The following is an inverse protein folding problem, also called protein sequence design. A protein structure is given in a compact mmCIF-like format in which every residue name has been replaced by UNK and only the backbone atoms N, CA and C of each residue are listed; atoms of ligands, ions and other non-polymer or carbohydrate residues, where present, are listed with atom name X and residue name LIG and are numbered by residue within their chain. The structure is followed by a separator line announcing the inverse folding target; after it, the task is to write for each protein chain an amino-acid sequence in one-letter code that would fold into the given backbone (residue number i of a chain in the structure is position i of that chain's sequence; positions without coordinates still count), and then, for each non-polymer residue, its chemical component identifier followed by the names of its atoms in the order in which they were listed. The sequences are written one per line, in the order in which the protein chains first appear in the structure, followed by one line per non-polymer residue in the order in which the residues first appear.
data_IF_225906225251
#
_entry.id   IF_225906225251
#
_cell.length_a   1.000
_cell.length_b   1.000
_cell.length_c   1.000
_cell.angle_alpha   90.00
_cell.angle_beta   90.00
_cell.angle_gamma   90.00
#
_symmetry.space_group_name_H-M   'P 1'
#
loop_
_entity.id
_entity.type
_entity.pdbx_description
1 polymer ?
#
# COMPACT_ATOMS: atom_id res chain seq x y z
N UNK A 1 -12.00 -13.64 -14.02
CA UNK A 1 -12.07 -12.69 -12.94
C UNK A 1 -11.75 -13.64 -11.54
N UNK A 2 -10.66 -13.00 -10.73
CA UNK A 2 -10.10 -14.48 -9.68
C UNK A 2 -11.67 -15.04 -9.10
N UNK A 3 -13.07 -14.02 -8.57
CA UNK A 3 -14.04 -15.04 -8.05
C UNK A 3 -15.05 -14.62 -8.95
N UNK A 4 -15.12 -15.40 -9.94
CA UNK A 4 -16.15 -15.99 -10.65
C UNK A 4 -17.15 -16.46 -9.86
N UNK A 5 -18.19 -16.42 -10.21
CA UNK A 5 -19.13 -17.30 -9.49
C UNK A 5 -19.61 -17.01 -8.26
N UNK A 6 -18.85 -16.35 -7.46
CA UNK A 6 -19.37 -16.12 -5.84
C UNK A 6 -20.39 -14.86 -5.76
N UNK A 7 -21.03 -14.56 -6.54
CA UNK A 7 -22.08 -13.05 -6.66
C UNK A 7 -23.04 -13.47 -6.08
N UNK A 8 -23.69 -14.56 -5.41
CA UNK A 8 -24.30 -15.09 -4.76
C UNK A 8 -23.95 -14.76 -3.35
N UNK A 9 -23.12 -14.95 -2.75
CA UNK A 9 -22.43 -15.13 -1.46
C UNK A 9 -21.31 -13.85 -0.90
N UNK A 10 -21.90 -12.53 -1.96
CA UNK A 10 -21.40 -11.16 -1.64
C UNK A 10 -22.27 -10.02 -1.55
N UNK A 11 -22.16 -9.19 -0.02
CA UNK A 11 -22.92 -7.97 -0.10
C UNK A 11 -23.10 -6.86 -1.39
N UNK A 12 -23.76 -6.44 -2.06
CA UNK A 12 -23.66 -5.57 -2.88
C UNK A 12 -23.08 -4.30 -2.35
N UNK A 13 -21.79 -3.46 -2.82
CA UNK A 13 -21.83 -2.04 -2.34
C UNK A 13 -22.24 -1.50 -3.15
N UNK A 14 -22.78 -0.14 -2.91
CA UNK A 14 -23.91 1.14 -3.46
C UNK A 14 -22.59 1.65 -5.01
N UNK A 15 -21.52 1.99 -4.99
CA UNK A 15 -20.68 2.48 -5.69
C UNK A 15 -21.11 3.71 -6.04
N UNK A 16 -20.24 4.28 -6.90
CA UNK A 16 -20.60 5.79 -7.59
C UNK A 16 -21.92 5.56 -8.71
N UNK A 17 -21.91 5.28 -9.44
CA UNK A 17 -22.62 4.72 -10.41
C UNK A 17 -23.72 3.74 -10.55
N UNK A 18 -23.10 2.29 -9.88
CA UNK A 18 -23.98 1.45 -10.00
C UNK A 18 -23.51 0.54 -8.95
N UNK A 19 -24.31 -0.43 -8.08
CA UNK A 19 -24.12 -1.47 -6.99
C UNK A 19 -22.69 -2.65 -7.79
N UNK A 20 -21.52 -3.11 -6.88
CA UNK A 20 -20.43 -3.98 -7.03
C UNK A 20 -19.96 -4.78 -6.23
N UNK A 21 -19.44 -5.97 -6.48
CA UNK A 21 -19.60 -6.65 -5.08
C UNK A 21 -17.86 -7.07 -4.99
N UNK A 22 -16.86 -6.00 -5.68
CA UNK A 22 -15.77 -5.42 -5.40
C UNK A 22 -15.64 -4.29 -5.78
N UNK A 23 -14.76 -3.40 -4.20
CA UNK A 23 -14.18 -2.27 -4.47
C UNK A 23 -12.67 -2.06 -4.50
N UNK A 24 -12.20 -1.37 -5.27
CA UNK A 24 -10.47 -1.78 -5.29
C UNK A 24 -10.31 -0.37 -4.35
N UNK A 25 -9.38 -0.61 -3.72
CA UNK A 25 -8.66 0.29 -2.44
C UNK A 25 -8.00 1.45 -3.22
N UNK A 26 -7.89 2.39 -2.41
CA UNK A 26 -7.91 3.41 -3.28
C UNK A 26 -6.13 3.17 -3.24
N UNK A 27 -5.70 3.60 -4.26
CA UNK A 27 -3.48 3.42 -3.99
C UNK A 27 -3.70 5.02 -3.39
N UNK A 28 -2.39 5.28 -2.71
CA UNK A 28 -2.05 5.92 -1.90
C UNK A 28 -0.83 6.01 -0.96
N UNK A 29 0.29 5.44 -2.23
CA UNK A 29 1.66 5.22 -1.94
C UNK A 29 2.09 3.95 -2.53
N UNK A 30 3.14 4.28 -3.18
CA UNK A 30 4.45 3.83 -3.26
C UNK A 30 6.10 4.07 -3.00
N UNK A 31 6.73 3.26 -2.60
CA UNK A 31 7.76 2.97 -1.76
C UNK A 31 8.90 3.68 -3.62
N UNK A 32 8.70 2.89 -4.72
CA UNK A 32 9.10 2.91 -6.18
C UNK A 32 7.88 2.94 -6.85
N UNK A 33 7.44 4.50 -7.63
CA UNK A 33 5.92 3.88 -8.34
C UNK A 33 6.19 3.05 -9.86
N UNK A 34 5.50 2.91 -10.54
CA UNK A 34 5.78 1.63 -11.17
C UNK A 34 5.69 2.74 -12.40
N UNK A 35 7.65 3.22 -13.05
CA UNK A 35 7.73 3.94 -14.15
C UNK A 35 7.23 3.95 -15.73
N UNK A 36 7.22 4.52 -16.58
CA UNK A 36 7.11 4.29 -17.89
C UNK A 36 8.50 4.25 -18.12
N UNK A 37 9.36 3.81 -17.90
CA UNK A 37 10.47 3.58 -19.02
C UNK A 37 10.07 2.82 -20.31
N UNK A 38 10.87 3.67 -21.01
CA UNK A 38 11.02 3.14 -23.00
C UNK A 38 9.07 2.42 -23.06
N UNK A 39 8.01 3.01 -22.48
CA UNK A 39 7.19 2.90 -23.13
C UNK A 39 6.32 1.60 -22.71
N UNK A 40 7.00 1.22 -21.80
CA UNK A 40 6.28 -0.33 -20.76
C UNK A 40 6.08 0.21 -19.34
N UNK A 41 4.92 0.93 -19.10
CA UNK A 41 4.66 1.17 -17.94
C UNK A 41 4.87 0.49 -16.78
N UNK A 42 5.09 -0.61 -16.76
CA UNK A 42 5.88 -1.52 -16.09
C UNK A 42 6.41 -2.84 -15.97
N UNK A 43 7.69 -2.57 -16.85
CA UNK A 43 8.95 -3.37 -16.85
C UNK A 43 9.75 -3.19 -16.20
N UNK A 44 10.00 -2.30 -15.08
CA UNK A 44 10.34 -2.24 -13.72
C UNK A 44 9.65 -3.01 -12.75
N UNK A 45 8.95 -3.24 -12.75
CA UNK A 45 7.82 -4.13 -11.79
C UNK A 45 7.61 -5.60 -12.28
N UNK A 46 8.13 -5.91 -13.64
CA UNK A 46 7.93 -7.40 -13.93
C UNK A 46 9.04 -8.08 -13.09
N UNK A 47 8.28 -9.12 -12.45
CA UNK A 47 9.28 -10.20 -11.40
C UNK A 47 10.56 -10.77 -12.33
N UNK A 48 11.60 -10.77 -11.81
CA UNK A 48 12.75 -11.25 -12.61
C UNK A 48 12.70 -12.56 -11.27
N UNK A 49 12.69 -12.78 -10.90
CA UNK A 49 12.40 -14.24 -9.84
C UNK A 49 10.79 -14.56 -9.25
N UNK A 50 10.99 -15.75 -9.07
CA UNK A 50 9.35 -16.10 -8.09
C UNK A 50 9.63 -15.15 -6.81
N UNK A 51 8.39 -14.49 -6.54
CA UNK A 51 8.04 -13.78 -4.79
C UNK A 51 8.28 -15.29 -4.54
N UNK A 52 9.21 -14.89 -3.16
CA UNK A 52 9.49 -15.74 -1.95
C UNK A 52 8.20 -15.99 -0.85
N UNK A 53 7.80 -14.86 -0.93
CA UNK A 53 6.76 -14.36 0.14
C UNK A 53 5.87 -13.01 -0.31
N UNK A 54 4.93 -13.16 -0.74
CA UNK A 54 3.65 -12.35 -0.59
C UNK A 54 3.02 -11.88 0.58
N UNK A 55 3.12 -10.63 1.26
CA UNK A 55 3.52 -10.57 2.84
C UNK A 55 1.80 -8.92 2.63
N UNK A 56 1.33 -9.38 3.60
CA UNK A 56 0.07 -8.11 3.41
C UNK A 56 0.03 -7.82 5.17
N UNK A 57 -0.09 -6.49 5.78
CA UNK A 57 -0.35 -5.92 6.65
C UNK A 57 -1.75 -5.19 6.48
N UNK A 58 -2.51 -5.34 7.61
CA UNK A 58 -3.53 -4.40 8.16
C UNK A 58 -3.29 -3.02 9.19
N UNK A 59 -3.71 -1.92 8.91
CA UNK A 59 -4.02 -0.78 9.49
C UNK A 59 -4.77 -0.07 9.98
N UNK A 60 -5.19 0.38 10.75
CA UNK A 60 -6.67 1.73 11.18
C UNK A 60 -6.25 2.91 11.37
N UNK A 61 -6.61 4.13 10.36
CA UNK A 61 -6.47 5.44 10.80
C UNK A 61 -7.23 5.89 11.70
N UNK A 62 -7.06 7.07 12.06
CA UNK A 62 -8.25 8.00 12.56
C UNK A 62 -8.69 8.70 11.59
N UNK A 63 -9.70 8.20 11.58
CA UNK A 63 -10.17 9.04 10.35
C UNK A 63 -10.20 10.52 10.11
N UNK A 64 -10.51 11.43 11.36
CA UNK A 64 -9.57 12.77 11.14
C UNK A 64 -8.46 13.05 10.54
N UNK A 65 -7.37 12.14 10.50
CA UNK A 65 -6.11 12.07 10.45
C UNK A 65 -5.59 11.76 8.70
N UNK A 66 -6.74 10.87 8.26
CA UNK A 66 -6.70 9.94 6.83
C UNK A 66 -5.94 11.62 5.97
N UNK A 67 -6.47 12.32 5.45
CA UNK A 67 -6.03 13.41 4.79
C UNK A 67 -4.25 14.02 4.96
N UNK A 68 -4.06 14.18 6.30
CA UNK A 68 -2.79 14.23 6.32
C UNK A 68 -1.43 12.53 6.54
N UNK A 69 -2.09 11.80 6.54
CA UNK A 69 -1.76 10.51 6.33
C UNK A 69 -1.22 10.16 4.90
N UNK A 70 -2.18 10.45 4.14
CA UNK A 70 -1.95 10.33 2.39
C UNK A 70 -0.88 11.48 2.15
N UNK A 71 -1.07 12.75 2.74
CA UNK A 71 0.01 14.14 2.49
C UNK A 71 1.46 13.96 2.50
N UNK A 72 1.72 12.82 4.07
CA UNK A 72 2.88 12.46 4.24
C UNK A 72 3.50 11.62 3.64
N UNK A 73 2.80 10.70 3.39
CA UNK A 73 3.49 9.24 2.18
C UNK A 73 3.43 9.86 0.77
N UNK A 74 2.60 11.05 0.45
CA UNK A 74 2.71 11.64 -1.29
C UNK A 74 3.77 12.31 -0.94
N UNK A 75 4.09 12.97 0.37
CA UNK A 75 5.62 14.07 0.20
C UNK A 75 6.44 12.51 0.30
N UNK A 76 6.83 11.91 1.00
CA UNK A 76 7.73 10.94 0.93
C UNK A 76 8.05 9.68 -0.05
N UNK A 77 7.14 9.54 -1.03
CA UNK A 77 7.47 8.90 -2.45
C UNK A 77 7.94 9.81 -3.31
N UNK A 78 7.66 11.07 -3.21
CA UNK A 78 8.09 11.74 -4.01
C UNK A 78 9.43 13.03 -4.04
N UNK A 79 9.95 12.95 -2.54
CA UNK A 79 11.07 13.25 -2.18
C UNK A 79 12.09 12.66 -2.10
N UNK A 80 11.50 11.14 -1.69
CA UNK A 80 12.60 10.01 -1.40
C UNK A 80 12.02 8.52 -1.79
N UNK A 81 11.81 9.03 -3.89
CA UNK A 81 11.67 7.45 -4.35
C UNK A 81 12.55 6.50 -4.29
N UNK A 82 12.19 5.25 -4.09
CA UNK A 82 13.33 4.26 -3.91
C UNK A 82 13.58 4.22 -2.69
N UNK A 83 13.07 4.55 -1.59
CA UNK A 83 13.84 4.15 -0.18
C UNK A 83 13.48 3.44 0.60
N UNK A 84 12.49 2.20 -0.20
CA UNK A 84 12.07 1.28 0.75
C UNK A 84 12.05 -0.15 -0.38
N UNK A 85 11.05 -1.06 -0.22
CA UNK A 85 10.84 -2.31 -0.97
C UNK A 85 10.40 -1.90 -2.51
N UNK A 86 10.64 -2.39 -3.24
CA UNK A 86 10.25 -1.90 -4.72
C UNK A 86 9.06 -2.17 -5.22
N UNK A 87 8.58 -3.23 -3.94
CA UNK A 87 7.06 -3.68 -4.51
C UNK A 87 6.50 -3.01 -3.49
N UNK A 88 6.34 -2.55 -2.20
CA UNK A 88 5.97 -1.92 -1.11
C UNK A 88 4.95 -0.93 -1.69
N UNK A 89 3.35 -1.11 -1.28
CA UNK A 89 2.36 -0.39 -1.82
C UNK A 89 1.54 -0.29 -0.63
N UNK A 90 0.94 0.68 -0.17
CA UNK A 90 -0.45 1.06 0.81
C UNK A 90 -1.24 1.68 -0.01
N UNK A 91 -2.52 0.72 0.03
CA UNK A 91 -3.67 0.87 -0.15
C UNK A 91 -4.93 1.39 0.61
N UNK A 92 -5.67 2.34 0.63
CA UNK A 92 -6.47 2.73 1.58
C UNK A 92 -8.78 2.41 1.23
N UNK A 93 -9.22 1.73 1.89
CA UNK A 93 -10.07 2.14 2.13
C UNK A 93 -11.38 2.63 2.91
N UNK A 94 -12.04 3.45 3.74
CA UNK A 94 -12.21 4.28 3.97
C UNK A 94 -11.13 4.70 5.31
N UNK A 95 -11.13 4.17 6.16
CA UNK A 95 -9.93 4.43 7.70
C UNK A 95 -9.23 2.72 7.18
N UNK A 96 -9.56 1.70 6.46
CA UNK A 96 -8.40 0.92 6.84
C UNK A 96 -7.58 0.95 5.38
N UNK A 97 -6.11 0.59 6.46
CA UNK A 97 -4.90 0.97 5.08
C UNK A 97 -4.77 -0.90 5.35
N UNK A 98 -4.08 -0.78 3.95
CA UNK A 98 -3.50 -2.19 3.30
C UNK A 98 -2.04 -1.73 3.15
N UNK A 99 -1.08 -2.83 4.19
CA UNK A 99 0.43 -2.37 3.15
C UNK A 99 0.80 -3.96 2.77
N UNK A 100 0.84 -3.80 1.03
CA UNK A 100 1.55 -4.88 0.38
C UNK A 100 2.65 -4.77 0.35
N UNK A 101 3.84 -5.97 0.57
CA UNK A 101 5.18 -6.22 0.41
C UNK A 101 5.68 -7.47 0.13
N UNK A 102 7.24 -7.63 -0.56
CA UNK A 102 7.58 -8.86 -0.42
C UNK A 102 8.39 -9.22 -0.14
N UNK A 103 8.49 -10.79 0.30
CA UNK A 103 9.86 -10.71 1.27
C UNK A 103 10.87 -11.84 0.41
N UNK A 104 12.33 -11.40 0.36
CA UNK A 104 12.84 -10.52 0.69
C UNK A 104 12.42 -9.48 -0.02
N UNK A 105 12.93 -7.99 1.25
CA UNK A 105 12.41 -7.17 -0.19
C UNK A 105 13.45 -6.61 -1.07
N UNK A 106 13.36 -5.80 -2.11
CA UNK A 106 13.70 -5.81 -3.07
C UNK A 106 13.98 -4.25 -3.37
N UNK A 107 15.32 -3.62 -2.68
CA UNK A 107 15.29 -2.47 -2.90
C UNK A 107 16.07 -1.81 -4.32
N UNK A 108 15.69 -0.74 -4.57
CA UNK A 108 16.26 -0.55 -5.68
C UNK A 108 16.36 1.06 -6.06
N UNK A 109 17.50 1.61 -6.48
CA UNK A 109 17.44 3.65 -6.33
C UNK A 109 16.28 3.45 -7.64
N UNK A 110 15.77 4.79 -7.37
CA UNK A 110 14.70 5.25 -8.03
C UNK A 110 15.47 6.01 -9.81
N UNK A 111 14.78 5.77 -10.47
CA UNK A 111 15.63 6.44 -11.84
C UNK A 111 15.20 7.45 -12.10
N UNK A 112 13.82 7.52 -11.93
CA UNK A 112 12.98 9.34 -11.61
C UNK A 112 13.47 10.08 -9.89
N UNK A 113 13.79 11.07 -10.30
CA UNK A 113 14.11 12.13 -8.68
C UNK A 113 12.60 12.41 -7.81
N UNK A 114 11.47 12.00 -8.30
CA UNK A 114 10.50 12.35 -7.84
C UNK A 114 10.01 13.71 -8.06
N UNK A 115 8.58 13.94 -7.92
CA UNK A 115 8.03 15.69 -8.26
C UNK A 115 8.14 16.52 -7.44
N UNK A 116 8.68 16.03 -6.36
CA UNK A 116 9.18 17.53 -4.87
C UNK A 116 10.73 17.68 -5.13
N UNK A 117 10.52 18.70 -4.26
CA UNK A 117 11.83 19.51 -4.95
C UNK A 117 12.55 20.23 -3.68
N UNK A 118 11.17 19.65 -2.64
CA UNK A 118 11.92 19.73 -1.23
C UNK A 118 12.16 18.97 -0.16
N UNK A 119 12.69 19.15 1.21
CA UNK A 119 13.06 18.48 1.94
C UNK A 119 12.12 18.33 3.62
N UNK A 120 10.94 18.22 2.98
CA UNK A 120 9.81 18.24 4.05
C UNK A 120 9.21 16.82 4.81
N UNK A 121 9.79 15.96 4.15
CA UNK A 121 10.17 14.80 4.93
C UNK A 121 10.37 14.21 5.92
N UNK A 122 9.50 14.04 7.15
CA UNK A 122 10.18 14.04 8.72
C UNK A 122 11.65 13.09 9.04
N UNK A 123 12.29 13.21 9.45
CA UNK A 123 13.50 12.57 9.93
C UNK A 123 12.60 11.66 11.28
N UNK A 124 12.03 12.29 11.72
CA UNK A 124 11.57 11.26 12.63
C UNK A 124 9.95 10.48 12.52
N UNK A 125 9.99 10.07 11.61
CA UNK A 125 8.49 9.37 11.44
C UNK A 125 8.11 8.30 11.88
N UNK A 126 8.37 8.29 12.60
CA UNK A 126 7.58 7.34 13.38
C UNK A 126 6.44 7.82 14.40
N UNK A 127 7.61 9.34 14.83
CA UNK A 127 6.78 10.06 16.11
C UNK A 127 5.36 10.93 15.24
N UNK A 128 5.67 11.43 13.99
CA UNK A 128 4.58 11.94 13.11
C UNK A 128 3.54 10.97 12.49
N UNK A 129 3.95 9.76 12.19
CA UNK A 129 2.84 8.85 11.65
C UNK A 129 1.77 8.32 12.92
N UNK A 130 2.64 7.87 14.03
CA UNK A 130 2.09 6.97 14.97
C UNK A 130 0.75 7.72 15.51
N UNK A 131 0.62 9.12 15.60
CA UNK A 131 -0.59 9.68 16.10
C UNK A 131 -2.09 9.33 14.95
N UNK A 132 -1.37 9.19 13.50
CA UNK A 132 -2.28 8.98 12.80
C UNK A 132 -3.63 7.40 13.07
N UNK A 133 -3.03 5.92 13.23
CA UNK A 133 -3.36 4.89 14.01
C UNK A 133 -4.32 5.06 15.13
N UNK A 134 -5.38 4.53 14.73
CA UNK A 134 -6.23 3.66 15.95
C UNK A 134 -5.62 2.11 16.10
N UNK A 135 -5.25 2.30 16.83
CA UNK A 135 -4.26 0.90 17.66
C UNK A 135 -5.44 -0.34 17.77
N UNK A 136 -5.26 -1.59 17.24
CA UNK A 136 -5.75 -2.55 17.60
C UNK A 136 -5.92 -3.19 19.23
N UNK A 137 -6.75 -2.75 19.71
CA UNK A 137 -6.65 -3.71 21.28
C UNK A 137 -6.56 -5.07 21.41
N UNK A 138 -6.13 -5.64 20.84
CA UNK A 138 -6.33 -7.29 20.71
C UNK A 138 -5.61 -7.58 19.94
N UNK A 139 -4.59 -6.99 19.53
CA UNK A 139 -3.41 -7.44 18.87
C UNK A 139 -2.43 -8.16 19.45
N UNK A 140 -1.31 -8.98 18.83
CA UNK A 140 -0.31 -9.85 19.69
C UNK A 140 0.61 -8.60 19.90
N UNK A 141 1.74 -8.32 20.54
CA UNK A 141 2.50 -7.45 21.00
C UNK A 141 3.40 -7.16 19.47
N UNK A 142 3.77 -6.08 19.22
CA UNK A 142 4.41 -5.40 18.16
C UNK A 142 3.36 -5.24 16.71
N UNK A 143 2.09 -5.72 17.05
CA UNK A 143 1.09 -5.71 15.84
C UNK A 143 0.09 -4.45 16.05
N UNK A 144 0.00 -3.46 17.04
CA UNK A 144 -1.21 -2.87 17.81
C UNK A 144 -1.08 -1.78 16.69
N UNK A 145 0.06 -1.97 15.59
CA UNK A 145 -0.61 -0.82 14.24
C UNK A 145 -1.03 -1.41 13.27
N UNK A 146 0.10 -2.30 12.97
CA UNK A 146 -0.26 -3.06 11.59
C UNK A 146 0.24 -4.41 12.08
N UNK A 147 -1.26 -5.53 11.41
CA UNK A 147 -1.51 -6.29 11.97
C UNK A 147 -0.73 -7.34 11.09
N UNK A 148 -0.54 -8.42 10.92
CA UNK A 148 -0.27 -9.62 9.75
C UNK A 148 -1.62 -10.08 9.51
N UNK A 149 -2.07 -10.25 8.01
CA UNK A 149 -2.97 -11.20 7.71
C UNK A 149 -2.40 -12.62 6.96
N UNK A 150 -3.57 -13.39 6.85
CA UNK A 150 -2.79 -14.81 6.04
C UNK A 150 -2.85 -14.44 4.82
N UNK A 151 -2.23 -14.88 3.64
CA UNK A 151 -2.12 -15.01 2.76
C UNK A 151 -3.60 -16.01 2.27
N UNK A 152 -4.51 -16.25 1.82
CA UNK A 152 -5.26 -17.40 1.83
C UNK A 152 -4.75 -17.55 -0.18
N UNK A 153 -4.85 -17.00 -0.70
CA UNK A 153 -4.46 -16.75 -2.27
C UNK A 153 -3.55 -16.34 -2.74
N UNK A 154 -2.61 -16.84 -3.70
CA UNK A 154 -1.54 -15.81 -4.38
C UNK A 154 -1.10 -17.09 -5.59
N UNK A 155 -1.16 -16.61 -6.44
CA UNK A 155 -0.71 -16.79 -8.03
C UNK A 155 0.15 -16.34 -8.16
N UNK A 156 1.64 -17.04 -8.54
CA UNK A 156 2.53 -16.28 -9.46
C UNK A 156 2.54 -16.56 -10.92
N UNK A 157 2.24 -16.04 -11.64
CA UNK A 157 2.39 -15.70 -13.07
C UNK A 157 3.62 -16.40 -13.86
#
# INVERSE_FOLDING_TARGET
RIFSGTDAWLEPWPGASTPRHFVPMMDIFHYLAPENLHGDPVAVWRRKAPVQQAWGRLARLQPAMVSSYIFYHYQMQEEKPGVGDQYGIISLHEDLIFFYQERPAVVRPAENPGKLQTTNTPNHWHDVMFPHFHLWEDAPAGQEIWREIETVYHRTL
#
